data_IF_471035213840
#
_entry.id   IF_471035213840
#
_cell.length_a   1.000
_cell.length_b   1.000
_cell.length_c   1.000
_cell.angle_alpha   90.00
_cell.angle_beta   90.00
_cell.angle_gamma   90.00
#
_symmetry.space_group_name_H-M   'P 1'
#
loop_
_entity.id
_entity.type
_entity.pdbx_description
1 polymer ?
#
# COMPACT_ATOMS: atom_id res chain seq x y z
N UNK A 1 -3.69 6.23 3.35
CA UNK A 1 -2.67 4.97 4.54
C UNK A 1 -1.62 4.24 3.53
N UNK A 2 -1.77 4.00 2.22
CA UNK A 2 -1.11 3.61 1.42
C UNK A 2 0.53 4.51 1.34
N UNK A 3 -0.02 5.95 0.89
CA UNK A 3 1.28 6.92 1.16
C UNK A 3 1.70 6.83 2.50
N UNK A 4 1.20 6.78 3.92
CA UNK A 4 1.64 6.68 4.78
C UNK A 4 2.64 5.38 4.89
N UNK A 5 2.45 3.92 4.94
CA UNK A 5 3.22 3.00 4.65
C UNK A 5 4.33 3.27 3.92
N UNK A 6 3.73 3.75 2.73
CA UNK A 6 5.44 4.01 1.94
C UNK A 6 6.22 5.15 2.19
N UNK A 7 5.62 5.97 3.00
CA UNK A 7 6.69 7.22 3.91
C UNK A 7 7.33 6.25 5.35
N UNK A 8 6.79 5.90 5.91
CA UNK A 8 7.16 5.15 6.91
C UNK A 8 8.27 4.40 6.57
N UNK A 9 8.11 3.54 5.61
CA UNK A 9 9.19 2.57 5.22
C UNK A 9 10.77 3.18 4.91
N UNK A 10 10.23 4.34 3.83
CA UNK A 10 11.79 5.18 3.38
C UNK A 10 12.24 5.82 4.70
N UNK A 11 11.38 6.53 5.49
CA UNK A 11 11.83 7.22 6.57
C UNK A 11 12.57 6.40 7.76
N UNK A 12 12.05 4.87 7.57
CA UNK A 12 13.09 3.59 8.72
C UNK A 12 13.93 3.53 7.86
N UNK A 13 14.78 3.68 6.60
CA UNK A 13 15.52 3.25 5.72
C UNK A 13 16.60 4.33 5.86
N UNK A 14 16.15 5.61 6.23
CA UNK A 14 16.33 7.14 6.19
C UNK A 14 17.48 7.31 7.59
N UNK A 15 16.38 6.62 8.71
CA UNK A 15 17.06 6.83 10.03
C UNK A 15 18.29 6.20 10.38
N UNK A 16 18.02 4.66 9.50
CA UNK A 16 18.99 3.40 9.24
C UNK A 16 20.33 4.05 8.55
N UNK A 17 20.02 4.57 7.67
CA UNK A 17 21.19 5.60 6.57
C UNK A 17 21.78 6.75 7.87
N UNK A 18 21.42 7.32 8.83
CA UNK A 18 21.75 8.37 9.24
C UNK A 18 22.39 7.09 10.38
N UNK A 19 22.17 6.65 11.10
CA UNK A 19 22.11 5.81 12.41
C UNK A 19 24.11 5.68 11.68
N UNK A 20 24.18 4.78 10.34
CA UNK A 20 25.09 3.91 10.06
C UNK A 20 26.36 4.71 9.86
N UNK A 21 25.52 6.15 9.34
CA UNK A 21 26.78 7.16 8.97
C UNK A 21 27.58 8.35 9.96
N UNK A 22 26.63 8.24 11.11
CA UNK A 22 27.04 8.36 12.50
C UNK A 22 26.33 10.41 12.34
N UNK A 23 25.99 10.81 11.54
CA UNK A 23 25.38 11.95 11.38
C UNK A 23 24.40 12.52 11.68
N UNK A 24 23.62 11.51 13.33
CA UNK A 24 22.56 12.03 14.15
C UNK A 24 22.59 13.92 14.56
N UNK A 25 23.97 13.85 15.07
CA UNK A 25 23.98 15.22 15.45
C UNK A 25 23.51 16.38 14.90
N UNK A 26 23.88 16.12 13.45
CA UNK A 26 23.81 17.35 12.22
C UNK A 26 22.74 17.16 11.93
N UNK A 27 21.56 15.62 11.81
CA UNK A 27 19.90 15.58 11.69
C UNK A 27 19.17 16.48 12.52
N UNK A 28 19.79 15.89 13.78
CA UNK A 28 19.04 16.86 15.51
C UNK A 28 19.06 18.38 15.29
N UNK A 29 19.95 19.00 14.47
CA UNK A 29 20.61 20.58 14.20
C UNK A 29 19.20 20.95 13.37
N UNK A 30 18.95 20.04 11.90
CA UNK A 30 18.45 20.18 10.99
C UNK A 30 16.67 20.38 11.42
N UNK A 31 16.64 19.19 12.64
CA UNK A 31 15.36 19.11 12.99
C UNK A 31 14.51 20.33 13.98
N UNK A 32 16.08 20.64 14.74
CA UNK A 32 15.32 22.12 15.70
C UNK A 32 15.11 23.37 15.07
N UNK A 33 16.00 23.32 13.91
CA UNK A 33 15.26 24.62 12.96
C UNK A 33 13.94 24.42 12.28
N UNK A 34 13.57 23.19 11.60
CA UNK A 34 12.47 22.93 11.10
C UNK A 34 11.15 23.33 12.31
N UNK A 35 11.51 22.83 13.34
CA UNK A 35 10.93 23.12 14.40
C UNK A 35 10.55 24.91 14.88
N UNK A 36 12.27 25.44 15.08
CA UNK A 36 11.74 26.51 15.09
C UNK A 36 11.24 27.59 13.68
N UNK A 37 11.08 27.29 12.34
CA UNK A 37 10.61 28.23 11.67
C UNK A 37 8.83 28.03 11.21
N UNK A 38 8.23 26.38 12.08
CA UNK A 38 7.46 26.73 12.50
C UNK A 38 6.32 27.31 13.60
N UNK A 39 7.54 27.67 14.54
CA UNK A 39 7.26 28.14 15.78
C UNK A 39 6.61 27.37 16.46
N UNK A 40 6.89 25.84 16.44
CA UNK A 40 6.31 24.82 17.75
C UNK A 40 7.47 24.06 18.10
N UNK A 41 6.99 23.76 19.55
CA UNK A 41 8.41 23.01 20.76
C UNK A 41 8.26 21.98 20.07
N UNK A 42 9.82 21.55 19.77
CA UNK A 42 10.05 19.97 19.57
C UNK A 42 9.97 19.16 20.55
N UNK A 43 9.41 17.73 20.37
CA UNK A 43 8.70 17.03 21.27
C UNK A 43 9.99 16.48 21.73
N UNK A 44 10.34 15.91 23.36
CA UNK A 44 11.24 15.58 24.04
C UNK A 44 10.67 14.27 24.38
N UNK A 45 11.59 12.75 23.77
CA UNK A 45 11.05 11.61 24.68
C UNK A 45 11.71 11.66 26.56
N UNK A 46 10.86 11.46 27.01
CA UNK A 46 10.75 11.98 28.33
C UNK A 46 11.04 10.33 29.85
N UNK A 47 11.84 9.65 29.17
CA UNK A 47 12.30 8.52 29.53
C UNK A 47 13.02 7.89 29.41
N UNK A 48 13.94 7.11 29.99
CA UNK A 48 15.22 6.40 29.65
C UNK A 48 14.81 5.72 28.45
N UNK A 49 15.72 5.61 27.50
CA UNK A 49 15.54 5.43 25.63
C UNK A 49 15.96 3.66 25.79
N UNK A 50 15.51 2.80 25.32
CA UNK A 50 16.16 1.73 24.88
C UNK A 50 17.62 1.57 24.79
N UNK A 51 17.98 0.56 25.10
CA UNK A 51 19.45 0.17 24.81
C UNK A 51 19.35 -0.09 22.97
N UNK A 52 20.70 1.33 22.53
CA UNK A 52 20.62 1.11 21.37
C UNK A 52 19.76 2.44 20.43
N UNK A 53 19.04 2.70 21.31
CA UNK A 53 17.38 3.63 20.79
C UNK A 53 18.64 5.12 21.00
N UNK A 54 18.51 5.77 20.43
CA UNK A 54 18.83 7.30 20.06
C UNK A 54 17.88 8.27 20.41
N UNK A 55 16.48 8.19 20.23
CA UNK A 55 15.32 8.71 20.34
C UNK A 55 14.91 9.53 19.15
N UNK A 56 15.90 9.14 18.09
CA UNK A 56 15.57 10.16 16.73
C UNK A 56 14.53 8.63 16.15
N UNK A 57 13.32 9.78 15.82
CA UNK A 57 12.41 8.89 15.11
C UNK A 57 11.39 9.99 14.28
N UNK A 58 12.29 9.72 13.05
CA UNK A 58 11.74 11.01 12.03
C UNK A 58 9.75 10.86 12.35
N UNK A 59 9.17 10.02 11.91
CA UNK A 59 7.92 9.37 11.82
C UNK A 59 7.22 10.09 13.31
N UNK A 60 7.60 9.65 14.61
CA UNK A 60 7.07 10.49 15.88
C UNK A 60 7.93 12.18 15.75
N UNK A 61 8.38 12.36 15.58
CA UNK A 61 8.83 13.97 15.42
C UNK A 61 7.96 14.52 14.13
N UNK A 62 7.12 13.86 13.57
CA UNK A 62 6.32 14.30 12.35
C UNK A 62 7.48 15.13 11.33
N UNK A 63 8.74 14.65 10.97
CA UNK A 63 9.57 14.90 9.88
C UNK A 63 9.47 13.60 9.23
N UNK A 64 10.21 13.79 7.77
CA UNK A 64 10.49 12.96 6.67
C UNK A 64 11.96 12.75 6.14
N UNK A 65 12.04 11.85 5.70
CA UNK A 65 13.53 12.12 5.24
C UNK A 65 13.96 12.98 4.47
N UNK A 66 13.41 13.13 3.57
CA UNK A 66 13.64 14.08 2.11
C UNK A 66 13.51 15.82 3.40
N UNK A 67 13.15 16.44 4.13
CA UNK A 67 13.53 17.11 4.90
C UNK A 67 14.56 17.42 5.94
N UNK A 68 15.23 16.45 5.88
CA UNK A 68 16.80 16.12 6.73
C UNK A 68 17.77 15.64 5.96
N UNK A 69 17.31 14.98 5.01
CA UNK A 69 18.65 14.91 4.01
C UNK A 69 18.79 15.56 2.78
N UNK A 70 20.00 15.22 1.75
CA UNK A 70 19.66 15.73 0.68
C UNK A 70 19.25 14.80 0.16
N UNK A 71 18.41 15.59 -0.92
CA UNK A 71 17.83 15.42 -2.16
C UNK A 71 18.36 14.14 -3.15
N UNK A 72 19.32 13.98 -3.72
CA UNK A 72 20.32 12.46 -4.38
C UNK A 72 20.18 11.56 -3.35
N UNK A 73 20.49 11.78 -1.77
CA UNK A 73 20.93 10.30 -0.28
C UNK A 73 18.81 10.02 -0.63
N UNK A 74 18.17 11.18 -0.46
CA UNK A 74 16.69 10.74 -0.37
C UNK A 74 15.92 9.90 -1.24
N UNK A 75 16.47 10.50 -2.58
CA UNK A 75 15.81 9.65 -3.92
C UNK A 75 16.80 8.16 -4.17
N UNK A 76 17.70 7.91 -3.92
CA UNK A 76 18.22 7.05 -3.50
C UNK A 76 17.72 5.74 -2.93
N UNK A 77 17.81 6.35 -1.35
CA UNK A 77 16.98 5.72 -0.66
C UNK A 77 15.46 4.73 -0.70
N UNK A 78 14.96 6.51 -1.34
CA UNK A 78 13.70 5.86 -1.54
C UNK A 78 13.16 5.04 -2.84
N UNK A 79 14.08 4.83 -4.03
CA UNK A 79 14.25 4.37 -4.92
C UNK A 79 14.33 2.93 -4.20
N UNK A 80 15.13 2.40 -3.66
CA UNK A 80 15.74 1.17 -2.82
C UNK A 80 14.85 0.42 -2.25
N UNK A 81 14.18 1.40 -1.62
CA UNK A 81 12.88 1.05 -0.88
C UNK A 81 11.70 0.38 -1.14
N UNK A 82 11.22 1.49 -2.18
CA UNK A 82 10.17 0.87 -2.82
C UNK A 82 9.90 -0.37 -3.90
N UNK A 83 11.18 -0.63 -4.72
CA UNK A 83 11.47 -1.43 -5.15
C UNK A 83 11.54 -3.07 -4.18
N UNK A 84 11.67 -3.09 -2.79
CA UNK A 84 11.68 -3.85 -1.66
C UNK A 84 10.76 -4.09 -0.94
N UNK A 85 9.54 -3.06 -0.86
CA UNK A 85 8.77 -3.11 0.52
C UNK A 85 7.61 -4.33 -0.33
N UNK A 86 7.41 -4.82 0.76
CA UNK A 86 6.31 -5.69 0.74
C UNK A 86 4.81 -5.61 1.62
N UNK A 87 3.58 -5.50 0.99
CA UNK A 87 2.67 -5.49 2.07
C UNK A 87 1.51 -5.30 1.00
N UNK A 88 0.25 -5.39 1.82
CA UNK A 88 -1.21 -4.87 1.17
C UNK A 88 -1.74 -3.94 1.60
N UNK A 89 -2.29 -2.98 1.09
CA UNK A 89 -3.89 -2.14 1.39
C UNK A 89 -5.43 -3.36 1.16
N UNK A 90 -5.62 -3.01 1.97
CA UNK A 90 -7.65 -4.10 1.33
C UNK A 90 -7.73 -3.26 0.42
N UNK A 91 -7.48 -2.46 -0.50
CA UNK A 91 -8.47 -1.46 -1.14
C UNK A 91 -9.21 -1.86 -1.93
N UNK A 92 -10.16 -2.33 -2.34
CA UNK A 92 -11.27 -2.70 -3.13
C UNK A 92 -12.44 -1.87 -3.19
N UNK A 93 -12.88 -0.56 -3.85
CA UNK A 93 -13.62 0.02 -3.69
C UNK A 93 -14.31 -0.31 -4.12
N UNK A 94 -14.89 -1.56 -5.36
CA UNK A 94 -15.99 -2.22 -5.52
C UNK A 94 -16.96 -3.19 -4.97
N UNK A 95 -16.21 -4.23 -3.72
CA UNK A 95 -16.46 -4.74 -2.73
C UNK A 95 -17.35 -3.66 -1.57
N UNK A 96 -16.99 -2.43 -0.93
CA UNK A 96 -17.48 -1.85 -0.29
C UNK A 96 -18.55 -0.90 -0.65
N UNK A 97 -19.13 -0.77 -1.64
CA UNK A 97 -20.17 -0.01 -2.60
C UNK A 97 -20.70 -1.69 -2.74
N UNK A 98 -20.52 -2.88 -3.14
CA UNK A 98 -21.41 -3.85 -3.53
C UNK A 98 -22.09 -4.23 -1.94
N UNK A 99 -21.04 -4.73 -0.95
CA UNK A 99 -21.10 -5.93 0.20
C UNK A 99 -21.04 -4.61 1.66
N UNK A 100 -20.35 -3.71 1.37
CA UNK A 100 -20.39 -2.68 3.19
C UNK A 100 -21.08 -2.05 3.38
N UNK A 101 -21.58 -1.27 1.61
CA UNK A 101 -22.12 0.06 1.73
C UNK A 101 -21.34 1.43 2.41
N UNK A 102 -20.02 1.18 2.42
CA UNK A 102 -19.59 2.09 3.07
C UNK A 102 -18.28 3.46 2.81
N UNK A 103 -18.73 3.25 1.00
CA UNK A 103 -18.05 3.86 0.18
C UNK A 103 -18.68 5.64 0.84
N UNK A 104 -17.87 6.27 1.10
CA UNK A 104 -17.84 8.02 1.05
C UNK A 104 -17.69 8.66 -0.20
N UNK A 105 -17.35 7.71 -1.26
CA UNK A 105 -16.85 8.56 -2.68
C UNK A 105 -17.21 7.79 -3.45
N UNK A 106 -18.13 8.71 -4.97
CA UNK A 106 -18.83 8.02 -5.85
C UNK A 106 -17.16 7.01 -6.33
N UNK A 107 -17.94 5.46 -7.16
CA UNK A 107 -17.39 4.63 -7.55
C UNK A 107 -16.47 5.09 -8.76
N UNK A 108 -16.74 6.18 -9.99
CA UNK A 108 -15.83 6.78 -10.68
C UNK A 108 -14.56 7.49 -10.16
N UNK A 109 -14.77 7.97 -8.48
CA UNK A 109 -13.69 8.80 -8.16
C UNK A 109 -12.65 8.10 -7.86
N UNK A 110 -13.33 6.64 -6.88
CA UNK A 110 -12.54 5.61 -6.29
C UNK A 110 -11.92 4.73 -7.73
N UNK A 111 -12.53 4.75 -8.43
CA UNK A 111 -11.50 4.01 -9.71
C UNK A 111 -10.43 5.02 -10.29
N UNK A 112 -10.83 6.19 -10.11
CA UNK A 112 -9.33 7.13 -11.04
C UNK A 112 -8.45 6.87 -9.61
N UNK A 113 -8.90 7.27 -7.90
CA UNK A 113 -7.65 7.16 -7.64
C UNK A 113 -7.19 5.86 -7.36
N UNK A 114 -7.61 4.70 -7.57
CA UNK A 114 -6.91 3.34 -7.71
C UNK A 114 -6.08 3.34 -8.88
N UNK A 115 -6.43 3.93 -10.58
CA UNK A 115 -5.63 3.91 -11.29
C UNK A 115 -4.64 5.04 -11.11
N UNK A 116 -4.69 6.16 -10.11
CA UNK A 116 -3.39 7.02 -10.19
C UNK A 116 -2.47 5.90 -9.08
N UNK A 117 -2.76 5.33 -8.15
CA UNK A 117 -2.08 4.08 -7.38
C UNK A 117 -1.08 3.63 -8.22
N UNK A 118 -2.21 2.76 -9.07
CA UNK A 118 -1.13 1.91 -9.63
C UNK A 118 -0.34 2.60 -10.76
N UNK A 119 -0.45 3.57 -11.45
CA UNK A 119 0.50 4.14 -12.07
C UNK A 119 1.79 4.50 -11.39
N UNK A 120 1.93 5.17 -10.26
CA UNK A 120 2.81 4.63 -9.06
C UNK A 120 3.53 4.14 -9.10
N UNK A 121 2.54 3.08 -9.06
CA UNK A 121 3.44 1.23 -9.08
C UNK A 121 4.16 1.25 -9.66
N UNK A 122 3.67 1.00 -11.13
CA UNK A 122 4.75 0.73 -12.29
C UNK A 122 5.63 1.36 -12.05
N UNK A 123 5.33 2.94 -12.20
CA UNK A 123 6.41 4.22 -12.47
C UNK A 123 7.54 4.11 -11.42
N UNK A 124 7.64 3.07 -10.13
CA UNK A 124 8.51 2.96 -9.11
C UNK A 124 8.74 1.94 -9.03
N UNK A 125 8.58 0.91 -9.94
CA UNK A 125 8.68 -0.37 -9.89
C UNK A 125 8.29 -0.90 -8.92
N UNK A 126 7.20 -1.18 -7.74
CA UNK A 126 6.78 -1.59 -6.62
C UNK A 126 5.87 -2.69 -7.01
N UNK A 127 6.78 -4.08 -7.05
CA UNK A 127 5.92 -4.93 -7.61
C UNK A 127 5.32 -6.03 -6.39
N UNK A 128 5.98 -6.14 -5.13
CA UNK A 128 5.59 -6.83 -3.82
C UNK A 128 5.03 -6.33 -3.08
N UNK A 129 3.66 -5.33 -3.46
CA UNK A 129 3.09 -4.53 -2.78
C UNK A 129 1.59 -4.70 -3.59
N UNK A 130 1.07 -5.31 -3.23
CA UNK A 130 -0.52 -5.71 -3.24
C UNK A 130 -1.51 -3.99 -3.14
N UNK A 131 -1.73 -3.62 -4.23
CA UNK A 131 -2.43 -1.99 -4.84
C UNK A 131 -3.63 -2.63 -4.24
N UNK A 132 -4.60 -3.41 -4.72
CA UNK A 132 -5.98 -3.95 -4.66
C UNK A 132 -5.84 -5.26 -4.00
N UNK A 133 -6.84 -5.80 -3.54
CA UNK A 133 -6.98 -7.21 -2.60
C UNK A 133 -8.70 -7.58 -3.04
N UNK A 134 -9.01 -7.77 -4.04
CA UNK A 134 -9.92 -8.09 -4.92
C UNK A 134 -10.81 -9.14 -3.55
N UNK A 135 -11.24 -8.64 -2.70
CA UNK A 135 -12.35 -9.41 -2.14
C UNK A 135 -13.56 -9.80 -2.34
N UNK A 136 -13.75 -11.16 -2.38
CA UNK A 136 -14.99 -12.18 -2.21
C UNK A 136 -15.44 -12.62 -0.95
N UNK A 137 -14.59 -12.34 0.13
CA UNK A 137 -15.05 -12.24 1.46
C UNK A 137 -16.34 -12.06 2.24
N UNK A 138 -15.75 -10.75 1.83
CA UNK A 138 -17.16 -9.65 2.17
C UNK A 138 -18.60 -9.88 1.68
N UNK A 139 -18.13 -10.03 0.29
CA UNK A 139 -19.50 -10.32 -0.47
C UNK A 139 -20.05 -11.54 0.21
N UNK A 140 -19.42 -12.38 0.49
CA UNK A 140 -20.01 -13.90 0.84
C UNK A 140 -20.60 -13.29 2.38
N UNK A 141 -19.98 -12.51 3.30
CA UNK A 141 -20.17 -12.19 4.30
C UNK A 141 -22.02 -11.04 4.00
N UNK A 142 -22.07 -10.53 2.94
CA UNK A 142 -23.57 -10.11 2.66
C UNK A 142 -24.24 -11.13 1.74
N UNK A 143 -23.55 -12.35 2.04
CA UNK A 143 -24.82 -13.16 2.03
C UNK A 143 -24.88 -13.95 0.99
N UNK A 144 -23.66 -13.68 0.09
CA UNK A 144 -23.15 -14.67 -1.38
C UNK A 144 -23.35 -15.87 -1.14
N UNK A 145 -24.03 -16.86 -2.08
CA UNK A 145 -23.53 -18.20 -1.65
C UNK A 145 -21.95 -18.18 -2.39
N UNK A 146 -21.01 -19.63 -2.70
CA UNK A 146 -19.79 -19.70 -3.31
C UNK A 146 -19.72 -19.49 -4.64
N UNK A 147 -20.92 -19.65 -5.51
CA UNK A 147 -20.69 -19.46 -6.95
C UNK A 147 -20.89 -18.22 -7.30
N UNK A 148 -21.86 -17.41 -6.53
CA UNK A 148 -22.17 -15.58 -6.33
C UNK A 148 -21.10 -15.00 -6.05
N UNK A 149 -20.21 -15.78 -4.77
CA UNK A 149 -19.06 -14.89 -3.98
C UNK A 149 -17.62 -15.39 -5.50
N UNK A 150 -18.05 -16.15 -6.29
CA UNK A 150 -16.21 -16.68 -7.11
C UNK A 150 -16.70 -15.33 -8.06
N UNK A 151 -18.43 -15.16 -8.80
CA UNK A 151 -18.37 -14.73 -9.86
C UNK A 151 -18.29 -13.24 -9.52
N UNK A 152 -18.79 -12.65 -8.53
CA UNK A 152 -18.62 -10.65 -8.30
C UNK A 152 -16.98 -10.71 -8.01
N UNK A 153 -16.20 -11.81 -7.85
CA UNK A 153 -14.91 -11.29 -7.36
C UNK A 153 -14.58 -11.31 -8.65
N UNK A 154 -14.71 -12.17 -9.51
CA UNK A 154 -13.38 -12.59 -10.77
C UNK A 154 -14.36 -11.21 -11.84
N UNK A 155 -15.53 -10.81 -11.82
CA UNK A 155 -16.09 -9.42 -12.37
C UNK A 155 -15.47 -8.04 -12.07
N UNK A 156 -15.10 -7.93 -9.99
CA UNK A 156 -14.56 -6.91 -10.63
C UNK A 156 -12.97 -7.08 -10.25
N UNK A 157 -12.64 -8.27 -10.66
CA UNK A 157 -11.16 -8.70 -10.96
C UNK A 157 -10.72 -7.98 -12.43
N UNK A 158 -11.87 -8.50 -12.88
CA UNK A 158 -11.82 -7.89 -14.62
C UNK A 158 -11.93 -6.50 -14.94
N UNK A 159 -13.01 -5.49 -14.24
CA UNK A 159 -13.64 -4.37 -14.05
C UNK A 159 -12.03 -3.47 -13.62
N UNK A 160 -11.15 -3.97 -12.59
CA UNK A 160 -9.31 -3.41 -12.47
C UNK A 160 -8.98 -3.44 -13.66
N UNK A 161 -9.19 -4.53 -14.29
CA UNK A 161 -8.11 -4.87 -15.78
C UNK A 161 -8.25 -3.80 -16.41
N UNK A 162 -9.25 -3.89 -16.77
CA UNK A 162 -10.33 -3.06 -18.14
C UNK A 162 -9.92 -2.06 -17.53
N UNK A 163 -9.70 -0.98 -16.84
CA UNK A 163 -10.02 -0.26 -16.39
C UNK A 163 -8.54 0.15 -16.24
N UNK A 164 -7.39 -0.36 -15.90
CA UNK A 164 -5.88 0.64 -15.94
C UNK A 164 -5.86 0.12 -17.52
N UNK A 165 -6.22 -0.60 -18.62
CA UNK A 165 -5.86 -0.87 -19.48
C UNK A 165 -6.38 0.53 -20.30
N UNK A 166 -7.43 0.68 -20.13
CA UNK A 166 -8.34 2.09 -20.29
C UNK A 166 -7.62 2.98 -20.14
N UNK A 167 -6.65 3.42 -19.39
CA UNK A 167 -5.43 4.04 -18.83
C UNK A 167 -4.29 4.05 -19.41
N UNK A 168 -4.20 2.65 -20.59
CA UNK A 168 -3.03 2.82 -21.44
C UNK A 168 -1.86 1.93 -20.16
N UNK A 169 -2.07 1.21 -19.00
CA UNK A 169 -1.44 0.09 -18.63
C UNK A 169 -0.51 -1.10 -19.04
N UNK A 170 0.40 -1.38 -19.35
CA UNK A 170 0.42 -3.15 -19.59
C UNK A 170 0.19 -3.73 -18.48
N UNK A 171 -0.40 -5.01 -19.02
CA UNK A 171 -1.07 -5.88 -17.86
C UNK A 171 -0.06 -6.64 -17.23
N UNK A 172 1.22 -6.71 -17.64
CA UNK A 172 2.61 -7.35 -17.15
C UNK A 172 2.92 -6.39 -15.99
N UNK A 173 2.55 -4.78 -16.23
CA UNK A 173 3.48 -4.40 -15.38
C UNK A 173 2.82 -4.27 -13.51
N UNK A 174 1.37 -4.39 -13.75
CA UNK A 174 0.17 -4.33 -12.90
C UNK A 174 -0.30 -5.55 -12.45
N UNK A 175 -0.22 -5.97 -13.44
CA UNK A 175 -0.95 -7.94 -12.80
C UNK A 175 -0.41 -8.79 -11.30
N UNK A 176 1.43 -8.39 -11.02
CA UNK A 176 1.87 -9.10 -9.94
C UNK A 176 1.04 -8.27 -8.47
N UNK A 177 0.18 -6.88 -8.93
CA UNK A 177 0.04 -6.27 -7.67
C UNK A 177 -1.41 -6.31 -7.38
N UNK A 178 -1.96 -7.41 -8.25
CA UNK A 178 -3.42 -7.58 -8.22
C UNK A 178 -3.30 -9.03 -6.90
N UNK A 179 -4.42 -8.97 -5.91
CA UNK A 179 -4.88 -10.13 -5.64
C UNK A 179 -5.54 -10.42 -4.83
N UNK A 180 -6.47 -11.75 -4.98
CA UNK A 180 -7.71 -12.15 -4.99
C UNK A 180 -7.97 -12.95 -3.51
N UNK A 181 -9.13 -12.42 -2.53
CA UNK A 181 -9.29 -12.87 -1.17
C UNK A 181 -10.40 -13.51 -0.76
N UNK A 182 -10.83 -14.77 -0.71
CA UNK A 182 -12.20 -15.42 -1.14
C UNK A 182 -12.62 -15.83 0.60
N UNK A 183 -13.61 -16.10 1.13
CA UNK A 183 -14.06 -16.62 2.09
C UNK A 183 -13.99 -17.96 1.78
N UNK A 184 -13.33 -18.69 2.58
CA UNK A 184 -13.80 -20.44 3.09
C UNK A 184 -14.11 -21.12 3.85
N UNK A 185 -15.12 -22.04 3.76
CA UNK A 185 -16.18 -22.94 4.61
C UNK A 185 -15.52 -24.26 4.52
N UNK A 186 -16.19 -24.87 5.35
CA UNK A 186 -16.17 -26.52 5.62
C UNK A 186 -17.17 -27.37 4.20
N UNK A 187 -18.08 -26.31 4.07
CA UNK A 187 -19.19 -26.92 2.84
C UNK A 187 -17.65 -27.48 1.54
N UNK A 188 -18.35 -28.33 0.59
CA UNK A 188 -17.17 -29.09 -0.32
C UNK A 188 -17.13 -27.59 -1.68
N UNK A 189 -17.87 -26.95 -1.72
CA UNK A 189 -18.02 -26.22 -2.55
C UNK A 189 -16.97 -24.91 -2.37
N UNK A 190 -16.54 -24.71 -1.27
CA UNK A 190 -15.19 -24.00 -0.30
C UNK A 190 -13.92 -24.45 -1.06
N UNK A 191 -13.86 -26.20 -0.64
CA UNK A 191 -12.92 -26.76 -1.46
C UNK A 191 -12.19 -26.48 -2.73
N UNK A 192 -13.13 -26.43 -3.25
CA UNK A 192 -12.54 -26.10 -5.69
C UNK A 192 -12.88 -24.49 -5.42
N UNK A 193 -13.22 -23.68 -4.98
CA UNK A 193 -13.46 -22.38 -5.35
C UNK A 193 -12.31 -21.42 -5.88
N UNK A 194 -10.83 -21.41 -5.10
CA UNK A 194 -9.87 -21.74 -5.74
C UNK A 194 -9.40 -22.11 -6.48
N UNK A 195 -9.57 -23.57 -7.10
CA UNK A 195 -9.25 -24.08 -8.49
C UNK A 195 -10.13 -23.17 -9.93
N UNK A 196 -11.17 -23.67 -9.07
CA UNK A 196 -12.30 -22.59 -10.12
C UNK A 196 -11.70 -21.35 -10.85
N UNK A 197 -11.93 -20.58 -9.79
CA UNK A 197 -11.03 -19.29 -9.88
C UNK A 197 -9.87 -18.93 -10.79
N UNK A 198 -8.64 -19.68 -10.55
CA UNK A 198 -7.51 -19.79 -11.12
C UNK A 198 -7.61 -19.99 -12.62
N UNK A 199 -8.11 -21.33 -12.70
CA UNK A 199 -8.54 -21.66 -14.04
C UNK A 199 -9.63 -20.76 -15.34
N UNK A 200 -10.55 -20.21 -14.62
CA UNK A 200 -11.41 -18.91 -14.92
C UNK A 200 -10.56 -17.95 -15.53
N UNK A 201 -9.66 -17.45 -14.17
CA UNK A 201 -8.88 -15.98 -14.52
C UNK A 201 -7.60 -16.74 -15.99
N UNK A 202 -7.44 -17.82 -15.67
CA UNK A 202 -6.08 -17.81 -16.21
C UNK A 202 -6.53 -18.25 -17.88
N UNK A 203 -7.99 -18.17 -18.02
CA UNK A 203 -8.52 -18.65 -19.25
C UNK A 203 -9.13 -17.11 -20.15
N UNK A 204 -9.74 -15.88 -19.19
CA UNK A 204 -9.62 -14.60 -19.37
C UNK A 204 -8.31 -13.93 -19.76
N UNK A 205 -7.51 -14.00 -19.06
CA UNK A 205 -5.96 -13.41 -19.30
C UNK A 205 -5.64 -14.26 -20.09
N UNK A 206 -5.37 -15.03 -21.18
CA UNK A 206 -5.31 -15.28 -22.54
C UNK A 206 -5.66 -14.23 -23.56
#
# INVERSE_FOLDING_TARGET
LLAYFMNTAIDQECEKYIHNNKIEDEINKKIDEIYREKDVIRPVYQGDLPEGNNGLGLFLLGVTGCQVLSEDIYNEIKIQTLTKVRGTVQADILKEDQAQNTCIFSTEFALRMMGDVQEYFIENSIRNFYSVSISGYHIAEAGANPISQLAFTLANGFTYVEYYISRGMNINDFGPNLSFFFSNGVDPEYAVIGRVARRLWAKAMK
#
